data_IF_291118791778
#
_entry.id   IF_291118791778
#
_cell.length_a   1.000
_cell.length_b   1.000
_cell.length_c   1.000
_cell.angle_alpha   90.00
_cell.angle_beta   90.00
_cell.angle_gamma   90.00
#
_symmetry.space_group_name_H-M   'P 1'
#
loop_
_entity.id
_entity.type
_entity.pdbx_description
1 polymer ?
#
# COMPACT_ATOMS: atom_id res chain seq x y z
N UNK A 1 -29.40 -9.09 -25.02
CA UNK A 1 -28.54 -8.10 -24.21
C UNK A 1 -27.38 -8.30 -24.08
N UNK A 2 -26.68 -7.65 -24.06
CA UNK A 2 -25.22 -7.59 -23.64
C UNK A 2 -24.63 -6.37 -22.58
N UNK A 3 -24.88 -6.85 -21.49
CA UNK A 3 -24.45 -6.27 -20.39
C UNK A 3 -23.03 -5.41 -20.64
N UNK A 4 -22.90 -4.17 -19.97
CA UNK A 4 -21.63 -3.10 -19.89
C UNK A 4 -20.97 -3.70 -19.58
N UNK A 5 -19.69 -3.82 -19.96
CA UNK A 5 -18.35 -4.31 -19.49
C UNK A 5 -18.19 -2.94 -18.47
N UNK A 6 -17.64 -3.01 -17.31
CA UNK A 6 -17.58 -1.77 -16.79
C UNK A 6 -15.70 -2.07 -17.05
N UNK A 7 -15.23 -0.64 -17.03
CA UNK A 7 -13.13 -1.22 -17.17
C UNK A 7 -13.17 -1.33 -15.59
N UNK A 8 -12.33 -2.00 -15.49
CA UNK A 8 -11.54 -2.60 -14.74
C UNK A 8 -10.68 -1.81 -13.82
N UNK A 9 -11.37 -1.40 -12.77
CA UNK A 9 -10.47 -0.44 -11.92
C UNK A 9 -9.16 -1.58 -11.78
N UNK A 10 -8.01 -1.19 -11.87
CA UNK A 10 -7.16 -2.00 -11.45
C UNK A 10 -7.16 -2.58 -10.15
N UNK A 11 -7.20 -4.05 -10.37
CA UNK A 11 -7.69 -5.50 -9.90
C UNK A 11 -7.42 -4.66 -8.44
N UNK A 12 -8.48 -4.80 -7.83
CA UNK A 12 -8.22 -4.86 -6.04
C UNK A 12 -7.59 -6.07 -5.58
N UNK A 13 -7.15 -7.08 -6.32
CA UNK A 13 -6.01 -8.19 -6.26
C UNK A 13 -4.77 -8.13 -7.06
N UNK A 14 -4.22 -7.28 -7.59
CA UNK A 14 -3.30 -6.87 -8.59
C UNK A 14 -1.93 -6.67 -7.42
N UNK A 15 -2.28 -6.28 -6.42
CA UNK A 15 -1.01 -5.62 -5.92
C UNK A 15 -1.05 -6.27 -4.38
N UNK A 16 -2.03 -7.25 -4.06
CA UNK A 16 -2.07 -7.92 -2.96
C UNK A 16 -1.63 -9.28 -3.07
N UNK A 17 -0.57 -9.05 -1.73
CA UNK A 17 0.44 -10.12 -1.43
C UNK A 17 0.33 -11.89 -2.14
N UNK A 18 0.80 -12.10 -3.09
CA UNK A 18 0.54 -13.51 -4.02
C UNK A 18 0.34 -14.63 -3.35
N UNK A 19 0.53 -14.56 -1.51
CA UNK A 19 0.36 -16.13 -1.17
C UNK A 19 -1.16 -15.52 -0.10
N UNK A 20 -1.64 -14.03 -0.24
CA UNK A 20 -2.85 -14.41 0.54
C UNK A 20 -3.95 -14.84 -0.15
N UNK A 21 -4.77 -15.77 0.59
CA UNK A 21 -5.62 -16.50 0.02
C UNK A 21 -7.00 -15.43 -0.55
N UNK A 22 -7.09 -14.55 -0.09
CA UNK A 22 -8.23 -13.22 -0.61
C UNK A 22 -8.37 -12.57 -1.88
N UNK A 23 -6.76 -13.31 -2.45
CA UNK A 23 -6.17 -12.38 -3.70
C UNK A 23 -7.40 -13.01 -5.16
N UNK A 24 -7.46 -14.36 -5.03
CA UNK A 24 -7.96 -14.69 -5.80
C UNK A 24 -9.53 -15.69 -5.63
N UNK A 25 -9.63 -15.69 -3.71
CA UNK A 25 -10.74 -16.21 -3.67
C UNK A 25 -11.38 -15.08 -2.42
N UNK A 26 -11.71 -13.91 -2.90
CA UNK A 26 -12.63 -13.28 -2.34
C UNK A 26 -13.90 -13.92 -1.21
N UNK A 27 -14.15 -12.99 -0.20
CA UNK A 27 -15.14 -13.83 1.08
C UNK A 27 -16.47 -13.98 -0.37
N UNK A 28 -17.04 -15.16 0.20
CA UNK A 28 -18.70 -14.95 -0.39
C UNK A 28 -19.47 -14.82 0.75
N UNK A 29 -19.80 -13.53 0.72
CA UNK A 29 -20.48 -13.04 1.69
C UNK A 29 -22.04 -13.91 1.73
N UNK A 30 -22.67 -14.35 0.38
CA UNK A 30 -24.02 -15.18 0.59
C UNK A 30 -23.52 -16.25 1.66
N UNK A 31 -22.36 -17.18 0.78
CA UNK A 31 -22.34 -18.52 1.32
C UNK A 31 -21.91 -18.20 2.84
N UNK A 32 -21.48 -16.86 3.32
CA UNK A 32 -20.85 -17.29 4.32
C UNK A 32 -22.27 -16.71 5.47
N UNK A 33 -22.98 -16.13 4.64
CA UNK A 33 -24.57 -15.47 5.52
C UNK A 33 -25.18 -17.02 5.16
N UNK A 34 -25.49 -17.80 5.00
CA UNK A 34 -26.07 -18.81 5.06
C UNK A 34 -25.46 -20.07 5.99
N UNK A 35 -24.09 -19.66 6.08
CA UNK A 35 -23.33 -20.80 7.10
C UNK A 35 -23.16 -19.82 8.67
N UNK A 36 -23.15 -18.87 8.87
CA UNK A 36 -23.18 -17.80 9.85
C UNK A 36 -24.41 -17.07 10.22
N UNK A 37 -25.50 -17.53 10.58
CA UNK A 37 -26.56 -16.46 10.90
C UNK A 37 -26.23 -15.33 11.81
N UNK A 38 -25.24 -14.61 12.51
CA UNK A 38 -24.68 -13.77 13.43
C UNK A 38 -24.53 -12.96 12.62
N UNK A 39 -23.79 -13.41 11.25
CA UNK A 39 -23.07 -12.36 9.78
C UNK A 39 -24.24 -12.29 8.95
N UNK A 40 -25.46 -13.09 8.53
CA UNK A 40 -26.43 -13.16 7.68
C UNK A 40 -27.20 -11.75 8.46
N UNK A 41 -27.23 -11.48 9.55
CA UNK A 41 -28.50 -10.02 10.06
C UNK A 41 -28.05 -8.72 9.44
N UNK A 42 -26.47 -9.03 9.19
CA UNK A 42 -25.73 -7.53 8.57
C UNK A 42 -25.72 -7.57 7.02
N UNK A 43 -26.23 -8.54 6.41
CA UNK A 43 -25.93 -8.90 4.69
C UNK A 43 -27.21 -7.97 4.10
N UNK A 44 -26.87 -7.13 3.15
CA UNK A 44 -28.59 -6.86 2.63
C UNK A 44 -28.15 -7.17 0.94
N UNK A 45 -29.23 -6.40 0.19
CA UNK A 45 -29.27 -7.13 -1.21
C UNK A 45 -28.92 -8.64 -1.37
N UNK A 46 -29.47 -8.95 -0.79
CA UNK A 46 -29.64 -10.97 -0.88
C UNK A 46 -30.65 -11.29 -2.24
N UNK A 47 -29.89 -12.11 -3.06
CA UNK A 47 -30.03 -13.06 -4.15
C UNK A 47 -30.12 -14.16 -4.19
N UNK A 48 -31.13 -15.14 -3.37
CA UNK A 48 -30.87 -16.32 -3.64
C UNK A 48 -30.60 -16.92 -5.36
N UNK A 49 -31.49 -16.02 -6.29
CA UNK A 49 -31.45 -17.03 -7.30
C UNK A 49 -29.86 -16.72 -8.14
N UNK A 50 -28.73 -15.69 -7.79
CA UNK A 50 -27.67 -15.59 -8.29
C UNK A 50 -26.74 -16.06 -7.08
N UNK A 51 -27.00 -16.19 -6.08
CA UNK A 51 -26.17 -16.34 -4.91
C UNK A 51 -25.12 -15.26 -4.57
N UNK A 52 -26.11 -14.32 -4.55
CA UNK A 52 -25.24 -12.81 -4.01
C UNK A 52 -26.22 -12.00 -2.87
N UNK A 53 -24.87 -11.28 -2.18
CA UNK A 53 -25.30 -10.93 -1.10
C UNK A 53 -24.13 -9.61 -0.94
N UNK A 54 -24.86 -8.37 -0.26
CA UNK A 54 -23.52 -7.24 -0.12
C UNK A 54 -23.67 -6.90 1.68
N UNK A 55 -22.52 -6.59 1.77
CA UNK A 55 -22.41 -5.94 3.14
C UNK A 55 -22.20 -4.44 3.32
N UNK A 56 -22.29 -3.67 4.81
CA UNK A 56 -22.53 -2.30 4.45
C UNK A 56 -20.87 -2.00 4.93
N UNK A 57 -20.06 -1.24 4.48
CA UNK A 57 -18.65 -0.71 5.07
C UNK A 57 -18.80 0.35 5.52
N UNK A 58 -19.70 1.09 5.78
CA UNK A 58 -19.80 2.36 6.95
C UNK A 58 -20.44 1.90 7.88
N UNK A 59 -20.92 0.47 8.68
CA UNK A 59 -21.10 -0.19 9.79
C UNK A 59 -19.90 -0.78 10.57
N UNK A 60 -19.65 -0.41 11.15
CA UNK A 60 -18.79 -0.77 12.98
C UNK A 60 -19.30 -2.16 12.82
N UNK A 61 -20.36 -2.36 12.95
CA UNK A 61 -20.79 -3.64 13.62
C UNK A 61 -20.62 -4.73 12.45
N UNK A 62 -21.03 -4.37 11.21
CA UNK A 62 -21.27 -5.25 9.85
C UNK A 62 -19.61 -6.06 9.72
N UNK A 63 -18.65 -4.51 9.92
CA UNK A 63 -17.38 -4.84 9.43
C UNK A 63 -16.62 -5.92 10.80
N UNK A 64 -16.89 -5.63 11.83
CA UNK A 64 -16.73 -6.64 12.89
C UNK A 64 -16.79 -8.23 12.83
N UNK A 65 -18.41 -7.78 12.49
CA UNK A 65 -18.85 -9.51 12.17
C UNK A 65 -18.50 -10.28 11.14
N UNK A 66 -17.92 -9.41 10.08
CA UNK A 66 -17.10 -10.02 9.00
C UNK A 66 -16.02 -10.54 9.24
N UNK A 67 -14.92 -9.73 10.13
CA UNK A 67 -13.93 -10.22 10.33
C UNK A 67 -13.57 -10.94 11.20
N UNK A 68 -14.82 -11.13 12.39
CA UNK A 68 -14.77 -12.71 13.16
C UNK A 68 -15.36 -14.03 12.61
N UNK A 69 -15.71 -13.57 11.67
CA UNK A 69 -16.38 -14.31 10.79
C UNK A 69 -15.50 -15.20 10.17
N UNK A 70 -14.79 -14.52 9.03
CA UNK A 70 -13.42 -15.08 8.77
C UNK A 70 -12.36 -15.54 9.06
N UNK A 71 -12.32 -15.05 10.35
CA UNK A 71 -10.95 -15.59 11.41
C UNK A 71 -11.64 -16.99 11.93
N UNK A 72 -12.99 -17.30 12.02
CA UNK A 72 -13.39 -18.63 12.50
C UNK A 72 -13.41 -19.70 10.86
N UNK A 73 -13.94 -19.16 9.95
CA UNK A 73 -13.93 -19.60 9.14
C UNK A 73 -12.68 -20.20 8.55
N UNK A 74 -11.91 -19.50 8.14
CA UNK A 74 -10.50 -19.56 7.08
C UNK A 74 -9.35 -20.08 8.52
N UNK A 75 -9.45 -19.66 9.57
CA UNK A 75 -8.42 -19.89 10.41
C UNK A 75 -8.66 -20.54 11.69
N UNK A 76 -10.14 -21.32 12.00
CA UNK A 76 -10.34 -21.45 13.37
C UNK A 76 -10.31 -21.10 14.45
N UNK A 77 -10.15 -19.18 14.19
CA UNK A 77 -9.68 -18.69 15.34
C UNK A 77 -11.20 -18.17 15.98
N UNK A 78 -11.56 -17.91 16.79
CA UNK A 78 -12.36 -17.17 17.94
C UNK A 78 -11.89 -15.93 18.54
N UNK A 79 -12.60 -15.42 18.25
CA UNK A 79 -12.21 -14.20 18.20
C UNK A 79 -13.57 -12.78 18.36
N UNK A 80 -13.44 -11.75 19.34
CA UNK A 80 -13.81 -11.07 19.75
C UNK A 80 -13.41 -9.56 20.38
N UNK A 81 -13.66 -8.47 20.23
CA UNK A 81 -12.94 -7.19 20.84
C UNK A 81 -14.09 -5.99 21.27
N UNK A 82 -13.68 -5.14 22.45
CA UNK A 82 -15.06 -4.58 22.17
C UNK A 82 -14.58 -3.34 20.97
N UNK A 83 -16.30 -3.06 21.06
CA UNK A 83 -16.83 -1.94 20.08
C UNK A 83 -15.86 -0.48 19.99
N UNK A 84 -15.19 -0.27 21.14
CA UNK A 84 -14.40 1.20 20.81
C UNK A 84 -12.88 1.02 20.86
N UNK A 85 -13.19 -0.33 19.92
CA UNK A 85 -11.38 -0.69 19.75
C UNK A 85 -11.44 -0.52 18.11
N UNK A 86 -10.37 -0.32 17.47
CA UNK A 86 -10.03 -1.16 15.85
C UNK A 86 -10.12 -2.19 15.86
N UNK A 87 -11.45 -2.50 14.05
CA UNK A 87 -11.31 -3.47 13.88
C UNK A 87 -10.83 -3.62 12.52
N UNK A 88 -9.10 -4.80 12.94
CA UNK A 88 -8.57 -4.95 11.59
C UNK A 88 -9.49 -5.59 10.62
N UNK A 89 -8.70 -4.58 9.50
CA UNK A 89 -9.37 -5.08 8.16
C UNK A 89 -8.26 -6.33 7.76
N UNK A 90 -8.77 -7.46 7.68
CA UNK A 90 -7.87 -9.59 7.75
C UNK A 90 -6.99 -9.31 6.29
N UNK A 91 -7.77 -9.00 5.42
CA UNK A 91 -6.72 -9.11 4.29
C UNK A 91 -5.37 -8.28 4.07
N UNK A 92 -5.59 -7.16 5.01
CA UNK A 92 -4.44 -6.25 5.50
C UNK A 92 -3.51 -6.76 6.23
N UNK A 93 -3.45 -7.30 6.91
CA UNK A 93 -3.44 -8.24 8.09
C UNK A 93 -2.37 -9.05 7.70
N UNK A 94 -2.76 -10.06 6.85
CA UNK A 94 -2.17 -11.17 5.76
C UNK A 94 -1.16 -10.72 5.20
N UNK A 95 -1.38 -9.76 4.64
CA UNK A 95 -0.23 -8.79 3.35
C UNK A 95 0.86 -8.68 4.62
N UNK A 96 0.95 -8.35 5.59
CA UNK A 96 1.99 -8.03 6.29
C UNK A 96 2.50 -9.25 6.78
N UNK A 97 1.93 -10.21 7.46
CA UNK A 97 2.71 -11.27 7.62
C UNK A 97 3.27 -12.30 6.57
N UNK A 98 2.69 -11.83 5.26
CA UNK A 98 3.12 -12.96 4.39
C UNK A 98 4.69 -12.02 3.77
N UNK A 99 4.63 -10.48 3.70
CA UNK A 99 5.56 -9.58 3.38
C UNK A 99 7.04 -9.98 5.06
N UNK A 100 6.32 -10.60 5.94
CA UNK A 100 7.58 -11.24 7.37
C UNK A 100 7.86 -12.37 6.62
N UNK A 101 7.48 -13.35 6.13
CA UNK A 101 7.38 -14.51 5.01
C UNK A 101 9.02 -13.87 4.61
N UNK A 102 8.64 -13.26 3.58
CA UNK A 102 9.37 -12.96 2.30
C UNK A 102 10.57 -12.19 2.86
N UNK A 103 10.63 -11.66 4.11
CA UNK A 103 11.92 -10.88 5.15
C UNK A 103 12.65 -11.93 5.30
N UNK A 104 12.09 -13.12 5.90
CA UNK A 104 12.71 -13.74 7.00
C UNK A 104 13.60 -14.76 5.94
N UNK A 105 13.08 -15.61 4.42
CA UNK A 105 13.45 -15.92 3.20
C UNK A 105 14.61 -15.13 2.99
N UNK A 106 15.15 -14.07 3.16
CA UNK A 106 16.29 -13.48 2.97
C UNK A 106 17.36 -13.88 4.15
N UNK A 107 17.04 -13.94 4.98
CA UNK A 107 17.85 -14.33 6.32
C UNK A 107 19.00 -15.09 5.63
N UNK A 108 20.30 -15.29 6.12
CA UNK A 108 21.63 -16.02 5.83
C UNK A 108 21.44 -17.59 6.23
N UNK A 109 21.60 -18.57 5.83
CA UNK A 109 21.39 -20.16 6.01
C UNK A 109 19.94 -20.48 6.12
N UNK A 110 18.89 -19.88 6.14
CA UNK A 110 17.17 -19.97 5.73
C UNK A 110 16.78 -20.11 4.77
N UNK A 111 16.49 -21.17 4.17
CA UNK A 111 15.66 -21.56 2.94
C UNK A 111 14.42 -21.74 3.73
N UNK A 112 13.58 -20.73 3.86
CA UNK A 112 11.94 -21.24 4.31
C UNK A 112 11.22 -21.79 3.12
N UNK A 113 11.14 -22.88 3.67
CA UNK A 113 10.36 -23.74 2.54
C UNK A 113 8.87 -23.52 2.97
N UNK A 114 7.73 -23.30 1.82
CA UNK A 114 6.30 -22.90 2.24
C UNK A 114 5.72 -24.51 1.93
N UNK A 115 4.64 -24.66 2.88
CA UNK A 115 3.69 -25.81 3.11
C UNK A 115 3.69 -27.08 1.86
N UNK A 116 3.92 -26.01 0.25
CA UNK A 116 3.54 -26.85 -0.88
C UNK A 116 5.20 -27.76 -1.10
N UNK A 117 5.94 -26.93 -0.70
CA UNK A 117 7.27 -27.81 -1.09
C UNK A 117 8.14 -28.76 0.72
N UNK A 118 6.90 -28.54 1.71
CA UNK A 118 7.68 -29.34 2.92
C UNK A 118 7.55 -30.74 2.99
N UNK A 119 6.63 -31.31 2.16
CA UNK A 119 6.47 -32.92 1.71
C UNK A 119 7.97 -33.57 1.22
N UNK A 120 9.05 -32.35 0.84
CA UNK A 120 10.27 -33.20 0.45
C UNK A 120 11.41 -32.79 1.13
N UNK A 121 11.53 -32.57 2.89
CA UNK A 121 12.45 -31.77 3.19
C UNK A 121 12.74 -32.41 4.47
N UNK A 122 13.67 -33.53 4.78
CA UNK A 122 13.70 -34.53 6.05
C UNK A 122 13.60 -33.35 7.47
N UNK A 123 12.95 -33.91 8.13
CA UNK A 123 12.73 -33.16 9.90
C UNK A 123 14.31 -32.86 10.25
N UNK A 124 15.11 -31.68 9.68
CA UNK A 124 15.81 -31.12 10.87
C UNK A 124 15.73 -30.58 11.51
N UNK A 125 16.13 -29.99 12.67
CA UNK A 125 15.54 -29.05 13.84
C UNK A 125 15.73 -27.64 13.37
N UNK A 126 14.05 -27.75 12.69
CA UNK A 126 13.65 -26.20 12.18
C UNK A 126 13.79 -25.24 13.52
N UNK A 127 14.51 -24.28 13.36
CA UNK A 127 14.52 -22.92 14.24
C UNK A 127 13.08 -22.56 15.05
N UNK A 128 12.55 -22.84 16.02
CA UNK A 128 11.35 -22.07 16.13
C UNK A 128 11.28 -20.87 15.39
N UNK A 129 10.20 -19.94 14.76
CA UNK A 129 10.75 -18.38 14.56
C UNK A 129 10.01 -17.70 15.96
N UNK A 130 10.20 -16.30 16.02
CA UNK A 130 10.09 -15.60 17.06
C UNK A 130 10.04 -14.34 17.36
N UNK A 131 8.79 -13.44 17.25
CA UNK A 131 7.92 -12.33 16.86
C UNK A 131 7.99 -10.94 17.88
N UNK A 132 8.22 -10.28 17.62
CA UNK A 132 7.26 -9.06 18.43
C UNK A 132 6.21 -8.73 18.01
N UNK A 133 5.18 -8.40 18.27
CA UNK A 133 4.23 -7.60 18.07
C UNK A 133 3.78 -6.29 18.99
N UNK A 134 4.10 -5.17 18.45
CA UNK A 134 4.30 -3.74 19.33
C UNK A 134 3.21 -2.56 19.20
N UNK A 135 1.95 -2.80 20.11
CA UNK A 135 1.13 -2.18 20.15
C UNK A 135 0.26 -3.55 19.84
N UNK A 136 -0.59 -4.27 20.13
CA UNK A 136 -0.91 -5.72 19.55
C UNK A 136 -2.47 -5.02 19.54
N UNK A 137 -3.15 -4.30 20.38
CA UNK A 137 -4.40 -3.80 20.16
C UNK A 137 -4.80 -4.65 21.24
N UNK A 138 -6.67 -4.64 21.15
CA UNK A 138 -6.53 -5.35 21.61
C UNK A 138 -7.45 -6.92 20.83
N UNK A 139 -7.24 -6.74 19.63
CA UNK A 139 -7.47 -7.70 18.76
C UNK A 139 -6.20 -9.02 18.50
N UNK A 140 -4.75 -8.54 19.05
CA UNK A 140 -4.14 -9.40 19.04
C UNK A 140 -3.77 -10.18 17.54
N UNK A 141 -4.19 -9.69 16.46
CA UNK A 141 -4.39 -10.31 14.81
C UNK A 141 -3.07 -10.84 14.03
N UNK A 142 -2.19 -10.16 14.62
CA UNK A 142 -0.68 -10.63 14.15
C UNK A 142 -0.20 -11.52 14.68
N UNK A 143 0.33 -11.88 16.15
CA UNK A 143 -0.04 -13.00 16.73
C UNK A 143 -0.96 -13.82 16.82
N UNK A 144 -1.87 -13.93 16.76
CA UNK A 144 -3.06 -14.91 16.30
C UNK A 144 -2.50 -15.68 15.27
N UNK A 145 -2.70 -14.79 14.09
CA UNK A 145 -2.60 -15.41 12.69
C UNK A 145 -1.29 -16.22 12.41
N UNK A 146 -0.31 -15.09 13.13
CA UNK A 146 1.42 -16.07 12.76
C UNK A 146 1.44 -17.11 13.86
N UNK A 147 0.74 -17.54 14.79
CA UNK A 147 0.73 -18.72 15.58
C UNK A 147 -0.04 -19.70 14.63
N UNK A 148 -1.13 -19.15 14.31
CA UNK A 148 -1.99 -20.35 13.65
C UNK A 148 -1.48 -20.36 12.30
N UNK A 149 -0.72 -19.55 11.58
CA UNK A 149 -0.40 -20.16 10.33
C UNK A 149 0.92 -20.78 10.29
N UNK A 150 2.04 -20.46 10.99
CA UNK A 150 3.05 -20.26 10.85
C UNK A 150 3.82 -21.01 11.96
N UNK A 151 3.19 -21.59 13.48
CA UNK A 151 3.61 -21.29 14.57
C UNK A 151 4.43 -20.72 15.02
N UNK A 152 4.49 -19.43 14.99
CA UNK A 152 5.21 -18.51 15.27
C UNK A 152 5.01 -18.23 17.00
N UNK A 153 6.33 -18.02 17.08
CA UNK A 153 6.21 -17.50 18.95
C UNK A 153 5.97 -15.65 18.91
N UNK A 154 5.45 -15.37 20.06
CA UNK A 154 5.49 -13.99 20.15
C UNK A 154 5.38 -13.23 21.23
N UNK A 155 6.12 -12.37 21.43
CA UNK A 155 5.72 -11.59 22.76
C UNK A 155 4.79 -10.36 21.87
N UNK A 156 3.30 -10.03 22.64
CA UNK A 156 2.69 -9.27 21.92
C UNK A 156 2.65 -7.70 23.71
N UNK A 157 2.92 -7.04 22.58
CA UNK A 157 2.85 -5.94 23.88
C UNK A 157 1.80 -4.82 23.52
N UNK A 158 0.99 -4.45 24.45
CA UNK A 158 0.02 -3.37 24.53
C UNK A 158 0.07 -2.23 26.07
N UNK A 159 -0.27 -0.97 25.71
CA UNK A 159 0.20 -0.20 27.06
C UNK A 159 -1.35 0.46 27.66
N UNK A 160 -2.76 0.19 26.11
CA UNK A 160 -3.71 0.22 27.11
C UNK A 160 -4.21 -1.33 27.87
N UNK A 161 -4.65 -0.71 29.27
CA UNK A 161 -5.02 -1.32 30.24
C UNK A 161 -6.17 -3.08 29.86
N UNK A 162 -7.12 -1.92 29.08
CA UNK A 162 -8.57 -2.50 28.51
C UNK A 162 -8.01 -3.70 27.42
N UNK A 163 -7.13 -3.21 26.25
CA UNK A 163 -6.64 -3.91 25.07
C UNK A 163 -5.58 -5.06 25.19
N UNK A 164 -4.86 -5.02 26.49
CA UNK A 164 -4.57 -5.95 26.96
C UNK A 164 -5.16 -7.03 27.70
N UNK A 165 -6.00 -6.74 28.41
CA UNK A 165 -6.85 -7.22 29.07
C UNK A 165 -7.83 -8.49 27.66
N UNK A 166 -8.49 -7.91 26.79
CA UNK A 166 -9.22 -8.38 25.55
C UNK A 166 -7.95 -9.26 25.03
N UNK A 167 -7.06 -8.73 24.58
CA UNK A 167 -5.08 -9.46 23.64
C UNK A 167 -5.34 -10.74 24.26
N UNK A 168 -5.38 -11.15 25.91
CA UNK A 168 -4.74 -11.95 26.78
C UNK A 168 -6.05 -12.57 25.84
N UNK A 169 -7.51 -12.47 26.50
CA UNK A 169 -8.35 -13.06 26.25
C UNK A 169 -9.04 -13.99 24.86
N UNK A 170 -8.34 -12.95 23.46
CA UNK A 170 -8.41 -13.78 22.28
C UNK A 170 -7.00 -14.75 22.52
N UNK A 171 -5.80 -14.53 23.12
CA UNK A 171 -5.19 -15.71 22.78
C UNK A 171 -5.64 -16.74 24.12
N UNK A 172 -6.05 -16.59 25.52
CA UNK A 172 -6.04 -18.26 26.22
C UNK A 172 -8.01 -18.65 25.12
N UNK A 173 -8.93 -18.17 24.68
CA UNK A 173 -9.79 -18.98 23.76
C UNK A 173 -9.40 -19.68 22.36
N UNK A 174 -8.14 -19.20 22.51
CA UNK A 174 -7.80 -20.14 21.10
C UNK A 174 -6.16 -21.17 21.79
N UNK A 175 -6.26 -21.55 22.91
CA UNK A 175 -5.52 -22.58 23.34
C UNK A 175 -3.72 -21.74 23.02
N UNK A 176 -3.49 -20.26 22.44
CA UNK A 176 -2.08 -20.42 22.09
C UNK A 176 -1.11 -20.11 23.28
N UNK A 177 -1.70 -19.21 24.02
CA UNK A 177 -0.76 -19.19 25.39
C UNK A 177 0.40 -19.67 25.39
N UNK A 178 0.81 -21.37 24.65
CA UNK A 178 2.48 -21.41 24.50
C UNK A 178 3.16 -21.21 23.09
N UNK A 179 2.54 -20.23 22.56
CA UNK A 179 3.41 -19.30 21.45
C UNK A 179 2.97 -18.28 21.60
N UNK A 180 2.28 -17.48 22.06
CA UNK A 180 1.58 -15.86 22.25
C UNK A 180 2.27 -15.58 23.88
N UNK A 181 2.61 -14.80 24.44
CA UNK A 181 3.48 -14.09 25.38
C UNK A 181 2.44 -12.57 25.49
N UNK A 182 1.14 -12.03 26.05
CA UNK A 182 0.60 -10.79 25.81
C UNK A 182 1.75 -10.07 27.13
N UNK A 183 2.51 -9.18 26.89
CA UNK A 183 3.01 -8.05 28.07
C UNK A 183 2.25 -6.79 27.88
N UNK A 184 1.60 -6.33 29.10
CA UNK A 184 1.48 -4.76 29.79
C UNK A 184 2.79 -3.83 29.43
N UNK A 185 2.86 -2.46 28.90
CA UNK A 185 3.57 -1.95 29.03
C UNK A 185 3.36 -1.13 30.10
N UNK A 186 4.13 -0.25 31.09
CA UNK A 186 4.19 0.37 31.74
C UNK A 186 4.88 2.11 31.53
N UNK A 187 6.09 1.96 30.58
CA UNK A 187 6.60 2.93 29.90
C UNK A 187 6.55 3.14 28.15
N UNK A 188 7.12 4.12 27.68
CA UNK A 188 7.16 4.39 26.11
C UNK A 188 8.54 3.46 25.74
N UNK A 189 8.75 2.96 26.32
CA UNK A 189 10.02 1.74 25.72
C UNK A 189 9.09 0.44 24.97
N UNK A 190 9.20 0.82 23.58
CA UNK A 190 8.77 0.13 22.73
C UNK A 190 9.07 -1.10 22.67
N UNK A 191 10.58 -1.06 22.41
CA UNK A 191 11.34 -2.56 22.41
C UNK A 191 12.32 -3.08 23.21
N UNK A 192 12.54 -2.32 24.51
CA UNK A 192 13.48 -2.27 25.38
C UNK A 192 12.74 -2.93 26.85
N UNK A 193 11.49 -2.56 27.08
CA UNK A 193 10.77 -2.85 28.21
C UNK A 193 10.42 -4.66 28.37
N UNK A 194 9.67 -4.58 26.78
CA UNK A 194 9.40 -6.13 26.59
C UNK A 194 10.20 -7.04 26.75
N UNK A 195 11.71 -6.47 26.52
CA UNK A 195 12.53 -7.48 26.88
C UNK A 195 14.01 -7.45 27.82
N UNK A 196 13.47 -6.80 28.82
CA UNK A 196 14.17 -6.28 29.91
C UNK A 196 14.47 -8.05 30.80
N UNK A 197 12.89 -8.71 30.73
CA UNK A 197 13.50 -9.73 31.40
C UNK A 197 13.52 -11.40 30.55
N UNK A 198 13.74 -11.16 29.64
CA UNK A 198 14.45 -11.96 28.30
C UNK A 198 16.14 -12.34 28.12
N UNK A 199 16.40 -13.59 28.22
CA UNK A 199 18.03 -13.40 28.36
C UNK A 199 18.40 -12.84 27.19
N UNK A 200 19.33 -12.50 27.78
CA UNK A 200 20.56 -11.24 26.48
C UNK A 200 20.54 -11.78 25.33
N UNK A 201 20.61 -13.39 25.47
CA UNK A 201 21.64 -13.98 24.05
C UNK A 201 20.13 -14.68 23.65
N UNK A 202 19.12 -14.56 23.88
CA UNK A 202 17.53 -14.79 23.49
C UNK A 202 17.75 -13.87 22.18
N UNK A 203 17.78 -14.60 20.72
CA UNK A 203 17.20 -13.46 19.66
C UNK A 203 16.00 -14.13 19.15
N UNK A 204 15.73 -12.51 18.54
CA UNK A 204 14.35 -12.41 17.53
C UNK A 204 14.29 -12.56 16.22
N UNK A 205 13.66 -13.02 15.42
CA UNK A 205 13.32 -13.05 14.06
C UNK A 205 12.79 -11.76 13.52
N UNK A 206 11.71 -11.39 13.99
CA UNK A 206 11.17 -10.18 13.83
C UNK A 206 10.72 -9.30 14.95
N UNK A 207 10.46 -7.82 14.33
CA UNK A 207 9.73 -7.19 14.95
C UNK A 207 8.77 -6.55 13.93
N UNK A 208 7.65 -6.40 14.14
CA UNK A 208 6.26 -6.07 13.66
C UNK A 208 5.62 -4.80 14.72
N UNK A 209 5.14 -4.02 13.78
CA UNK A 209 4.27 -2.70 14.60
C UNK A 209 3.33 -1.91 13.35
N UNK A 210 2.09 -1.93 14.07
CA UNK A 210 1.03 -1.33 13.14
C UNK A 210 0.84 0.19 13.88
N UNK A 211 1.52 1.64 13.65
CA UNK A 211 1.67 2.19 14.87
C UNK A 211 0.18 3.27 14.87
N UNK A 212 0.34 4.41 15.73
CA UNK A 212 -1.23 5.13 15.44
C UNK A 212 -0.41 5.71 14.43
N UNK A 213 -1.36 6.40 13.50
CA UNK A 213 -1.20 7.17 12.74
C UNK A 213 -0.84 8.73 12.31
N UNK A 214 -1.81 9.07 13.44
CA UNK A 214 -2.14 10.61 13.16
C UNK A 214 -1.19 11.36 14.69
N UNK A 215 -1.13 12.42 14.46
CA UNK A 215 -0.40 13.45 15.30
C UNK A 215 -1.36 13.85 16.52
N UNK A 216 -2.96 14.15 15.87
CA UNK A 216 -3.14 14.30 17.22
C UNK A 216 -5.16 13.87 16.80
N UNK A 217 -6.11 13.71 17.52
CA UNK A 217 -7.26 13.01 17.64
C UNK A 217 -8.40 14.32 16.42
N UNK A 218 -8.23 15.12 16.23
CA UNK A 218 -9.02 16.10 15.49
C UNK A 218 -8.40 15.62 13.50
N UNK A 219 -7.52 15.24 13.37
CA UNK A 219 -6.94 14.41 12.62
C UNK A 219 -7.47 13.26 12.10
N UNK A 220 -7.73 12.38 13.15
CA UNK A 220 -8.30 11.43 12.72
C UNK A 220 -9.81 11.55 12.26
N UNK A 221 -10.19 12.46 12.77
CA UNK A 221 -12.03 12.51 12.75
C UNK A 221 -12.23 12.82 11.31
N UNK A 222 -11.13 13.91 11.06
CA UNK A 222 -11.54 14.23 9.54
C UNK A 222 -11.81 13.41 8.11
N UNK A 223 -11.78 12.01 8.51
CA UNK A 223 -11.52 10.81 7.09
C UNK A 223 -12.57 10.24 7.38
N UNK A 224 -14.18 10.55 7.03
CA UNK A 224 -15.89 10.95 6.91
C UNK A 224 -15.60 9.22 6.39
N UNK A 225 -14.63 8.33 5.15
CA UNK A 225 -14.96 7.29 4.54
C UNK A 225 -14.31 5.83 5.56
N UNK A 226 -13.96 6.14 6.69
CA UNK A 226 -13.44 5.35 7.61
C UNK A 226 -13.77 5.22 9.11
N UNK A 227 -15.19 4.93 9.50
CA UNK A 227 -15.38 4.85 10.85
C UNK A 227 -14.44 4.32 11.86
N UNK A 228 -13.73 5.28 12.17
CA UNK A 228 -12.52 5.07 12.99
C UNK A 228 -12.49 5.24 14.72
N UNK A 229 -13.12 3.74 14.99
CA UNK A 229 -13.50 3.57 16.47
C UNK A 229 -12.68 3.27 16.76
N UNK A 230 -11.47 3.60 16.63
CA UNK A 230 -9.93 3.13 17.17
C UNK A 230 -10.45 4.12 18.55
N UNK A 231 -9.27 3.80 19.80
CA UNK A 231 -8.63 4.28 21.19
C UNK A 231 -8.01 4.98 20.49
N UNK A 232 -7.60 6.52 21.09
CA UNK A 232 -7.12 7.26 21.46
C UNK A 232 -5.49 6.74 21.15
N UNK A 233 -5.25 5.87 21.91
CA UNK A 233 -4.16 5.58 22.04
C UNK A 233 -3.75 4.33 21.06
N UNK A 234 -4.39 4.57 20.22
CA UNK A 234 -4.34 3.29 19.38
C UNK A 234 -4.18 4.24 17.87
N UNK A 235 -4.76 5.48 17.76
CA UNK A 235 -5.02 6.19 16.66
C UNK A 235 -3.69 7.36 16.67
N UNK A 236 -3.37 8.18 17.91
CA UNK A 236 -2.77 9.03 17.79
C UNK A 236 -1.49 8.86 19.01
N UNK A 237 -0.54 9.58 18.24
CA UNK A 237 0.88 9.85 19.18
C UNK A 237 1.50 11.13 19.05
N UNK A 238 2.01 11.50 20.07
CA UNK A 238 2.80 12.85 19.96
C UNK A 238 4.08 13.04 18.85
N UNK A 239 3.81 13.61 17.31
CA UNK A 239 4.72 13.27 16.41
C UNK A 239 4.15 12.53 15.64
N UNK A 240 2.97 11.42 15.49
CA UNK A 240 2.19 10.63 14.49
C UNK A 240 3.64 9.22 14.86
N UNK A 241 2.99 8.44 13.48
CA UNK A 241 3.48 7.35 12.85
C UNK A 241 5.67 7.74 12.93
N UNK A 242 5.57 8.84 12.44
CA UNK A 242 6.79 9.60 12.47
C UNK A 242 8.09 9.28 13.91
N UNK A 243 7.23 9.84 14.71
CA UNK A 243 7.93 10.20 16.02
C UNK A 243 7.56 8.66 16.62
N UNK A 244 6.85 8.19 16.42
CA UNK A 244 6.38 6.46 16.74
C UNK A 244 7.37 5.54 16.46
N UNK A 245 7.53 4.82 14.95
CA UNK A 245 8.69 4.28 14.77
C UNK A 245 10.05 5.16 14.72
N UNK A 246 10.00 6.40 14.93
CA UNK A 246 11.26 7.25 15.39
C UNK A 246 12.16 6.78 16.49
N UNK A 247 11.35 6.49 17.85
CA UNK A 247 11.68 5.98 18.90
C UNK A 247 12.24 4.17 18.63
N UNK A 248 11.23 3.70 17.83
CA UNK A 248 11.84 2.06 17.43
C UNK A 248 12.84 2.21 16.60
N UNK A 249 13.16 2.89 15.80
CA UNK A 249 14.74 3.23 15.53
C UNK A 249 15.44 3.49 15.86
N UNK A 250 15.26 4.41 17.48
CA UNK A 250 16.52 4.66 18.33
C UNK A 250 16.50 3.34 19.28
N UNK A 251 15.79 2.73 19.39
CA UNK A 251 15.95 1.60 20.65
C UNK A 251 16.34 0.29 19.69
N UNK A 252 16.44 0.44 18.59
CA UNK A 252 16.64 -0.98 17.95
C UNK A 252 18.61 -1.08 17.99
N UNK A 253 18.89 0.58 17.95
CA UNK A 253 20.71 0.73 17.73
C UNK A 253 20.91 -0.67 19.15
N UNK A 254 20.23 -0.42 20.22
CA UNK A 254 21.02 -1.14 21.26
C UNK A 254 20.85 -2.46 20.82
N UNK A 255 19.65 -2.55 20.48
CA UNK A 255 19.04 -4.37 20.46
C UNK A 255 20.35 -4.96 19.08
N UNK A 256 20.37 -4.17 18.30
CA UNK A 256 21.12 -4.75 17.05
C UNK A 256 20.79 -5.90 16.47
N UNK A 257 21.52 -6.94 16.18
CA UNK A 257 21.65 -8.12 15.81
C UNK A 257 20.73 -9.05 16.93
N UNK A 258 20.45 -8.86 18.42
CA UNK A 258 19.18 -9.08 18.96
C UNK A 258 17.93 -9.30 18.14
N UNK A 259 17.56 -8.54 17.80
CA UNK A 259 16.49 -8.84 16.49
C UNK A 259 16.86 -9.01 15.08
N UNK A 260 16.16 -9.38 14.49
CA UNK A 260 16.85 -9.82 12.58
C UNK A 260 16.38 -8.89 11.84
N UNK A 261 15.06 -8.81 12.11
CA UNK A 261 14.50 -7.37 11.41
C UNK A 261 13.46 -6.92 12.11
N UNK A 262 13.70 -5.36 12.16
CA UNK A 262 13.14 -4.18 12.22
C UNK A 262 12.11 -4.16 11.46
N UNK A 263 10.39 -4.09 11.68
CA UNK A 263 9.29 -3.40 10.99
C UNK A 263 8.45 -2.87 11.13
N UNK A 264 8.02 -1.62 10.43
CA UNK A 264 6.50 -1.62 10.62
C UNK A 264 6.07 -1.21 9.43
N UNK A 265 4.60 -0.74 9.84
CA UNK A 265 3.73 -0.44 8.47
C UNK A 265 3.64 1.42 8.50
N UNK A 266 2.91 1.43 7.72
CA UNK A 266 3.18 3.22 7.41
C UNK A 266 1.74 3.76 6.71
N UNK A 267 1.16 4.42 7.56
CA UNK A 267 0.62 5.41 6.77
C UNK A 267 0.52 6.06 5.62
N UNK A 268 1.16 6.65 5.84
CA UNK A 268 1.35 7.53 4.46
C UNK A 268 2.75 8.22 4.06
N UNK A 269 2.84 8.08 3.04
CA UNK A 269 4.46 7.73 1.98
C UNK A 269 5.63 9.13 2.31
N UNK A 270 4.59 10.21 2.43
CA UNK A 270 5.59 11.32 3.13
C UNK A 270 6.84 10.94 4.66
N UNK A 271 5.35 10.01 5.50
CA UNK A 271 6.36 9.47 6.52
C UNK A 271 7.68 8.59 6.32
N UNK A 272 7.28 7.71 5.30
CA UNK A 272 8.40 6.84 4.91
C UNK A 272 9.82 7.34 4.52
N UNK A 273 9.85 8.61 3.72
CA UNK A 273 10.51 9.17 3.46
C UNK A 273 11.47 9.85 4.65
N UNK A 274 10.85 10.21 5.59
CA UNK A 274 11.52 10.61 6.43
C UNK A 274 12.29 9.53 7.43
N UNK A 275 11.17 8.33 7.86
CA UNK A 275 12.12 7.66 8.26
C UNK A 275 13.01 6.98 7.54
N UNK A 276 13.32 6.40 6.63
CA UNK A 276 14.36 6.46 5.52
C UNK A 276 15.43 7.24 5.65
N UNK A 277 15.55 8.58 5.74
CA UNK A 277 15.99 9.61 6.44
C UNK A 277 16.57 9.23 7.48
N UNK A 278 15.93 9.41 8.66
CA UNK A 278 16.13 8.64 9.82
C UNK A 278 17.56 7.43 9.99
N UNK A 279 16.99 6.93 9.60
CA UNK A 279 17.87 5.30 9.42
C UNK A 279 19.46 5.10 8.36
N UNK A 280 19.28 6.21 7.82
CA UNK A 280 20.47 6.62 7.04
C UNK A 280 21.14 7.63 8.19
N UNK A 281 20.83 8.22 8.91
CA UNK A 281 21.20 9.18 9.49
C UNK A 281 22.03 8.46 10.94
N UNK A 282 21.31 7.55 11.31
CA UNK A 282 21.69 6.08 12.31
C UNK A 282 22.53 4.91 11.76
N UNK A 283 23.00 5.66 10.32
CA UNK A 283 23.98 4.79 9.56
C UNK A 283 23.51 3.18 9.58
N UNK A 284 21.97 3.36 9.39
CA UNK A 284 21.65 1.98 9.84
C UNK A 284 21.73 1.37 7.90
N UNK A 285 22.73 0.36 7.31
CA UNK A 285 22.68 0.13 5.97
C UNK A 285 21.63 -0.41 5.24
N UNK A 286 21.46 -2.05 5.95
CA UNK A 286 20.49 -2.56 5.09
C UNK A 286 18.72 -2.54 5.43
N UNK A 287 18.20 -2.04 4.59
CA UNK A 287 16.39 -1.30 4.63
C UNK A 287 15.85 -2.13 3.19
N UNK A 288 14.80 -2.38 3.72
CA UNK A 288 13.87 -2.94 2.78
C UNK A 288 12.27 -1.65 2.69
N UNK A 289 11.45 -1.85 2.07
CA UNK A 289 10.28 -1.24 1.59
C UNK A 289 9.43 -1.99 1.19
N UNK A 290 8.04 -2.02 1.04
CA UNK A 290 6.90 -2.31 0.61
C UNK A 290 5.72 -1.51 0.33
N UNK A 291 4.85 -1.93 -0.53
CA UNK A 291 3.17 -1.12 -0.64
C UNK A 291 2.30 -2.37 -0.37
N UNK A 292 1.57 -2.15 0.72
CA UNK A 292 0.41 -3.08 0.96
C UNK A 292 -1.13 -2.17 0.12
N UNK A 293 -1.54 -3.14 -0.65
CA UNK A 293 -3.23 -2.24 -0.85
C UNK A 293 -4.17 -2.92 -0.21
N UNK A 294 -5.08 -2.58 -0.45
CA UNK A 294 -6.53 -2.85 -0.04
C UNK A 294 -7.63 -2.19 -0.21
N UNK A 295 -8.50 -2.35 -1.70
CA UNK A 295 -9.62 -1.86 -1.94
C UNK A 295 -8.46 -0.18 -2.32
N UNK A 296 -9.29 0.55 -2.05
CA UNK A 296 -8.65 1.97 -2.53
C UNK A 296 -7.64 2.53 -1.52
N UNK A 297 -7.45 1.58 -0.18
CA UNK A 297 -6.50 2.20 0.73
C UNK A 297 -5.18 1.62 0.47
N UNK A 298 -4.21 2.47 0.00
CA UNK A 298 -2.75 2.40 0.03
C UNK A 298 -1.63 2.28 1.65
N UNK A 299 -1.28 1.47 2.22
CA UNK A 299 -0.14 1.45 2.96
C UNK A 299 1.62 1.24 2.81
N UNK A 300 2.26 1.51 3.34
CA UNK A 300 3.64 1.12 3.05
C UNK A 300 4.30 0.57 4.24
N UNK A 301 5.38 -0.41 4.04
CA UNK A 301 6.22 -1.15 4.96
C UNK A 301 7.13 -0.72 5.02
N UNK A 302 7.96 -0.44 6.02
CA UNK A 302 9.81 -0.52 6.16
C UNK A 302 10.24 -1.62 7.33
N UNK A 303 11.40 -1.89 6.46
CA UNK A 303 12.51 -2.58 7.43
C UNK A 303 13.18 -2.62 7.20
N UNK A 304 14.02 -2.60 8.59
CA UNK A 304 15.56 -2.72 8.73
C UNK A 304 16.14 -3.64 9.65
N UNK A 305 17.78 -3.69 9.18
CA UNK A 305 18.26 -4.93 9.96
C UNK A 305 19.50 -4.07 9.72
N UNK A 306 20.28 -4.79 11.20
CA UNK A 306 21.90 -4.80 11.45
C UNK A 306 22.66 -5.99 11.42
N UNK A 307 21.79 -6.48 10.16
CA UNK A 307 22.78 -8.03 9.64
C UNK A 307 23.14 -7.84 8.26
N UNK A 308 24.66 -7.87 8.49
CA UNK A 308 25.22 -7.79 7.27
C UNK A 308 24.97 -8.94 5.88
N UNK A 309 24.79 -9.96 6.03
CA UNK A 309 24.39 -11.09 5.19
C UNK A 309 23.42 -11.35 5.22
N UNK A 310 22.32 -10.40 4.46
CA UNK A 310 21.60 -10.52 4.03
C UNK A 310 21.01 -10.63 2.45
N UNK A 311 20.49 -11.50 1.77
CA UNK A 311 20.42 -11.72 0.66
C UNK A 311 19.54 -10.66 -0.15
N UNK A 312 19.48 -10.10 -1.36
CA UNK A 312 18.85 -9.16 -2.09
C UNK A 312 17.68 -10.28 -2.84
N UNK A 313 16.79 -10.78 -2.55
CA UNK A 313 15.98 -11.93 -3.54
C UNK A 313 15.02 -10.87 -4.90
N UNK A 314 15.88 -10.55 -5.91
CA UNK A 314 14.85 -9.66 -6.57
C UNK A 314 13.34 -10.52 -6.77
N UNK A 315 13.06 -11.65 -6.69
CA UNK A 315 11.65 -12.13 -6.99
C UNK A 315 10.53 -11.73 -5.77
N UNK A 316 11.15 -11.35 -4.37
CA UNK A 316 9.75 -10.56 -3.78
C UNK A 316 9.47 -9.46 -3.88
N UNK A 317 8.08 -9.48 -3.10
CA UNK A 317 7.53 -8.05 -2.64
C UNK A 317 8.72 -7.38 -1.99
N UNK A 318 9.78 -7.02 -2.05
CA UNK A 318 10.56 -7.08 -0.89
C UNK A 318 11.33 -5.78 -1.58
N UNK A 319 11.14 -4.65 -1.46
CA UNK A 319 12.06 -3.22 -2.37
C UNK A 319 13.31 -3.25 -1.60
N UNK A 320 14.57 -3.49 -2.01
CA UNK A 320 15.85 -3.11 -1.45
C UNK A 320 15.95 -1.20 -1.89
N UNK A 321 17.18 -0.53 -1.27
CA UNK A 321 17.28 0.92 -1.60
C UNK A 321 17.28 1.50 -3.55
N UNK A 322 17.28 0.85 -4.25
CA UNK A 322 17.84 1.09 -5.28
C UNK A 322 16.64 0.75 -6.48
N UNK A 323 15.19 0.24 -5.77
CA UNK A 323 13.57 -0.20 -6.50
C UNK A 323 12.99 1.43 -6.15
N UNK A 324 13.02 2.17 -5.63
CA UNK A 324 11.61 3.04 -5.19
C UNK A 324 11.72 4.20 -6.39
N UNK A 325 12.73 4.65 -6.65
CA UNK A 325 12.84 5.30 -7.91
C UNK A 325 12.29 4.58 -9.01
N UNK A 326 13.08 3.45 -9.62
CA UNK A 326 12.41 2.55 -10.87
C UNK A 326 10.90 2.57 -10.84
N UNK A 327 10.27 2.43 -9.72
CA UNK A 327 8.67 2.33 -9.44
C UNK A 327 7.72 3.26 -9.68
N UNK A 328 7.85 4.61 -10.28
CA UNK A 328 6.67 5.58 -10.42
C UNK A 328 6.36 4.90 -11.38
N UNK A 329 4.36 4.67 -11.33
CA UNK A 329 3.32 4.07 -12.27
C UNK A 329 2.62 5.02 -12.82
N UNK A 330 2.54 6.33 -12.08
CA UNK A 330 1.98 7.85 -12.38
C UNK A 330 2.32 8.75 -12.21
N UNK A 331 2.37 10.35 -12.11
CA UNK A 331 2.79 10.97 -11.86
C UNK A 331 1.39 11.70 -12.59
N UNK A 332 0.75 12.57 -11.33
CA UNK A 332 -0.07 13.46 -11.57
C UNK A 332 0.45 15.01 -11.22
N UNK A 333 0.02 16.14 -12.04
CA UNK A 333 0.38 17.70 -11.47
C UNK A 333 -0.66 18.07 -11.98
N UNK A 334 -0.74 19.39 -11.23
CA UNK A 334 -1.56 20.37 -11.96
C UNK A 334 -1.21 21.73 -12.96
N UNK A 335 -1.66 22.14 -13.73
CA UNK A 335 -1.40 23.29 -14.53
C UNK A 335 -2.54 24.04 -14.56
N UNK A 336 -1.56 24.89 -13.72
CA UNK A 336 -2.77 26.40 -13.31
C UNK A 336 -3.35 26.83 -14.41
N UNK A 337 -4.76 27.35 -14.08
CA UNK A 337 -6.15 28.51 -14.87
C UNK A 337 -4.51 30.10 -15.33
N UNK A 338 -4.08 30.49 -14.16
CA UNK A 338 -3.59 31.71 -14.32
C UNK A 338 -2.64 31.84 -12.63
N UNK A 339 -1.30 31.96 -12.84
CA UNK A 339 -0.80 32.42 -11.27
C UNK A 339 -1.13 33.69 -11.22
N UNK A 340 -1.81 33.73 -9.87
CA UNK A 340 -1.93 35.23 -9.52
C UNK A 340 -1.08 36.06 -8.85
N UNK A 341 0.28 35.21 -9.09
CA UNK A 341 1.85 36.04 -9.16
C UNK A 341 2.50 36.12 -10.31
N UNK A 342 2.49 35.44 -11.32
CA UNK A 342 3.29 35.44 -12.14
C UNK A 342 2.65 34.84 -13.56
N UNK A 343 1.37 34.83 -14.38
CA UNK A 343 1.32 35.02 -15.69
C UNK A 343 1.71 33.60 -15.99
N UNK A 344 1.72 32.42 -15.30
CA UNK A 344 2.23 31.02 -16.01
C UNK A 344 1.51 30.02 -16.30
N UNK A 345 0.40 30.06 -16.39
CA UNK A 345 -0.89 29.24 -16.37
C UNK A 345 -1.08 28.70 -17.94
N UNK A 346 -1.99 27.75 -18.23
CA UNK A 346 -2.46 27.05 -19.40
C UNK A 346 -4.17 27.84 -19.38
N UNK A 347 -4.92 28.11 -20.24
CA UNK A 347 -6.14 28.72 -20.16
C UNK A 347 -6.99 27.32 -20.14
N UNK A 348 -6.96 26.78 -21.45
CA UNK A 348 -7.28 25.56 -21.56
C UNK A 348 -6.90 24.38 -21.72
N UNK A 349 -8.09 23.25 -21.50
CA UNK A 349 -7.28 21.87 -21.95
C UNK A 349 -6.48 22.00 -23.29
N UNK A 350 -7.01 22.63 -24.27
CA UNK A 350 -6.56 22.60 -25.55
C UNK A 350 -5.11 23.16 -25.81
N UNK A 351 -4.83 24.03 -24.75
CA UNK A 351 -3.45 24.91 -24.66
C UNK A 351 -2.66 23.59 -24.22
N UNK A 352 -2.89 22.97 -22.82
CA UNK A 352 -2.24 21.50 -22.61
C UNK A 352 -1.71 21.17 -23.57
N UNK A 353 -2.83 20.35 -24.28
CA UNK A 353 -3.07 19.38 -25.86
C UNK A 353 -1.86 20.12 -26.63
N UNK A 354 -1.66 21.23 -27.11
CA UNK A 354 -1.03 21.52 -27.96
C UNK A 354 0.04 21.58 -27.37
N UNK A 355 0.76 21.79 -26.07
CA UNK A 355 2.01 22.34 -25.99
C UNK A 355 2.47 20.50 -25.53
N UNK A 356 1.59 19.56 -25.19
CA UNK A 356 1.93 17.93 -25.40
C UNK A 356 2.34 17.77 -27.17
N UNK A 357 1.56 18.00 -28.21
CA UNK A 357 1.51 18.31 -29.19
C UNK A 357 2.96 18.63 -29.64
N UNK A 358 3.34 19.77 -29.39
CA UNK A 358 4.45 20.24 -29.65
C UNK A 358 5.34 19.75 -29.18
N UNK A 359 5.64 19.41 -27.98
CA UNK A 359 7.18 18.83 -27.34
C UNK A 359 7.03 17.13 -28.38
N UNK A 360 6.08 16.55 -28.74
CA UNK A 360 6.36 15.61 -29.42
C UNK A 360 6.96 15.39 -30.51
N UNK A 361 6.32 16.79 -31.65
CA UNK A 361 6.77 17.07 -32.64
C UNK A 361 8.34 17.86 -32.53
N UNK A 362 8.76 17.89 -31.15
CA UNK A 362 10.06 18.22 -31.46
C UNK A 362 10.97 17.46 -31.07
N UNK A 363 10.46 15.79 -30.99
CA UNK A 363 11.10 15.06 -30.78
C UNK A 363 10.60 13.37 -31.74
N UNK A 364 11.84 13.24 -32.48
CA UNK A 364 11.63 12.69 -33.76
C UNK A 364 11.08 11.17 -33.49
N UNK A 365 11.28 10.70 -32.32
CA UNK A 365 11.25 9.13 -31.26
C UNK A 365 9.82 9.09 -30.89
N UNK A 366 9.07 9.97 -30.49
CA UNK A 366 7.76 10.28 -29.89
C UNK A 366 6.93 10.11 -31.14
N UNK A 367 5.62 9.57 -30.32
CA UNK A 367 4.69 9.37 -31.21
C UNK A 367 3.23 9.76 -29.97
N UNK A 368 2.07 10.22 -30.60
CA UNK A 368 1.03 10.78 -29.87
C UNK A 368 -0.31 10.19 -30.73
N UNK A 369 -0.90 9.61 -30.34
CA UNK A 369 -2.24 9.47 -31.25
C UNK A 369 -3.33 9.32 -30.15
N UNK A 370 -4.51 9.86 -30.60
CA UNK A 370 -5.34 10.14 -29.66
C UNK A 370 -6.23 9.04 -29.84
N UNK A 371 -6.72 8.16 -28.83
CA UNK A 371 -7.92 7.20 -27.99
C UNK A 371 -9.05 7.52 -28.58
N UNK A 372 -10.10 7.35 -29.33
CA UNK A 372 -11.35 7.46 -29.57
C UNK A 372 -12.01 6.36 -29.36
N UNK A 373 -11.88 5.28 -28.95
CA UNK A 373 -12.35 4.15 -28.22
C UNK A 373 -13.50 4.09 -27.60
N UNK A 374 -13.64 4.42 -26.85
CA UNK A 374 -14.81 4.91 -25.91
C UNK A 374 -15.56 6.51 -26.06
N UNK A 375 -16.28 6.97 -27.02
CA UNK A 375 -17.08 8.29 -27.00
C UNK A 375 -18.20 7.64 -26.23
N UNK A 376 -18.81 6.29 -26.13
CA UNK A 376 -20.12 6.16 -24.58
C UNK A 376 -19.95 6.21 -23.63
N UNK A 377 -18.47 6.01 -23.06
CA UNK A 377 -18.16 6.35 -21.42
C UNK A 377 -17.61 7.47 -21.06
N UNK A 378 -17.37 8.99 -21.78
CA UNK A 378 -17.25 10.02 -21.26
C UNK A 378 -18.58 10.68 -21.05
N UNK A 379 -20.00 10.49 -21.54
CA UNK A 379 -21.06 11.06 -20.40
C UNK A 379 -21.03 10.25 -19.21
N UNK A 380 -21.04 8.91 -18.74
CA UNK A 380 -20.76 8.47 -17.77
C UNK A 380 -19.51 8.72 -16.56
N UNK A 381 -18.24 9.12 -16.86
CA UNK A 381 -17.25 9.68 -16.45
C UNK A 381 -17.63 10.71 -15.99
N UNK A 382 -18.50 11.93 -16.28
CA UNK A 382 -18.29 12.93 -16.23
C UNK A 382 -19.62 13.32 -15.36
N UNK A 383 -20.54 12.14 -14.99
CA UNK A 383 -21.56 12.28 -14.05
C UNK A 383 -21.16 11.51 -12.83
N UNK A 384 -20.10 10.07 -12.74
CA UNK A 384 -19.28 10.23 -11.66
C UNK A 384 -18.75 10.22 -10.70
N UNK A 385 -17.86 11.07 -11.41
CA UNK A 385 -16.44 11.88 -10.97
C UNK A 385 -16.57 13.59 -11.00
N UNK A 386 -17.46 14.26 -11.54
CA UNK A 386 -17.27 15.64 -11.48
C UNK A 386 -16.48 16.20 -12.44
N UNK A 387 -16.63 15.67 -13.44
CA UNK A 387 -15.46 15.96 -13.89
C UNK A 387 -16.40 17.32 -15.28
N UNK A 388 -15.65 18.49 -16.31
CA UNK A 388 -16.32 19.22 -17.06
C UNK A 388 -15.67 18.37 -18.20
N UNK A 389 -13.93 18.29 -18.73
CA UNK A 389 -13.42 17.65 -19.82
C UNK A 389 -13.29 16.88 -19.58
N UNK A 390 -12.85 15.40 -20.03
CA UNK A 390 -11.87 14.49 -20.29
C UNK A 390 -10.86 14.34 -21.76
N UNK A 391 -9.92 13.65 -21.42
CA UNK A 391 -9.23 13.59 -22.88
C UNK A 391 -7.94 13.16 -22.82
N UNK A 392 -7.60 11.91 -23.58
CA UNK A 392 -6.51 11.14 -23.20
C UNK A 392 -5.93 10.30 -24.76
N UNK A 393 -4.35 10.50 -24.29
CA UNK A 393 -3.38 10.49 -25.27
C UNK A 393 -2.75 9.05 -25.10
N UNK A 394 -2.28 8.42 -26.10
CA UNK A 394 -1.06 7.39 -25.99
C UNK A 394 0.23 7.60 -26.25
N UNK A 395 0.94 7.63 -25.81
CA UNK A 395 2.58 8.46 -25.73
C UNK A 395 3.36 7.37 -25.83
N UNK A 396 4.00 6.94 -26.93
CA UNK A 396 4.66 6.01 -26.96
C UNK A 396 6.43 6.60 -27.72
N UNK A 397 7.78 5.93 -27.28
CA UNK A 397 8.73 6.30 -27.89
C UNK A 397 9.41 5.03 -28.68
N UNK A 398 9.40 5.55 -29.82
CA UNK A 398 10.25 4.21 -31.12
C UNK A 398 11.63 4.52 -31.23
N UNK A 399 12.68 2.90 -30.92
CA UNK A 399 13.70 3.06 -31.23
C UNK A 399 14.00 2.51 -32.74
N UNK A 400 15.62 2.51 -33.00
CA UNK A 400 15.81 1.45 -34.35
C UNK A 400 15.63 0.18 -33.45
N UNK A 401 15.19 -1.09 -34.40
CA UNK A 401 15.37 -2.56 -34.02
C UNK A 401 16.61 -3.10 -34.84
N UNK A 402 17.67 -3.17 -33.80
CA UNK A 402 19.08 -3.56 -34.52
C UNK A 402 19.13 -5.34 -34.83
N UNK A 403 18.04 -5.88 -34.45
CA UNK A 403 17.61 -6.80 -35.31
C UNK A 403 16.50 -7.29 -36.66
N UNK A 404 16.45 -5.98 -36.66
CA UNK A 404 15.45 -6.05 -37.92
C UNK A 404 16.25 -6.23 -39.82
N UNK A 405 16.30 -7.31 -40.30
CA UNK A 405 16.40 -7.50 -41.71
C UNK A 405 15.87 -6.45 -42.63
N UNK A 406 15.96 -5.27 -43.31
CA UNK A 406 15.21 -4.29 -43.83
C UNK A 406 16.01 -2.94 -43.18
N UNK A 407 16.05 -2.10 -44.14
CA UNK A 407 16.23 -0.09 -43.46
C UNK A 407 15.08 -0.06 -43.00
N UNK A 408 15.54 0.67 -41.74
CA UNK A 408 14.23 1.49 -41.07
C UNK A 408 13.13 1.00 -40.15
N UNK A 409 12.81 -0.13 -39.68
CA UNK A 409 12.22 -0.60 -38.98
C UNK A 409 12.29 -0.18 -37.65
N UNK A 410 11.61 0.82 -36.57
CA UNK A 410 11.60 1.08 -35.46
C UNK A 410 10.74 0.50 -34.62
N UNK A 411 11.03 0.25 -33.35
CA UNK A 411 9.87 -0.47 -32.58
C UNK A 411 9.57 0.16 -31.15
N UNK A 412 8.45 -0.29 -30.52
CA UNK A 412 7.81 0.78 -29.03
C UNK A 412 9.15 0.11 -28.45
N UNK A 413 9.64 0.94 -27.88
CA UNK A 413 10.99 1.03 -26.92
C UNK A 413 10.04 1.14 -25.30
N UNK A 414 9.33 2.15 -25.39
CA UNK A 414 8.19 2.17 -24.02
C UNK A 414 7.12 3.52 -24.71
N UNK A 415 5.85 3.12 -23.68
CA UNK A 415 4.34 3.42 -24.16
C UNK A 415 3.81 4.06 -22.52
N UNK A 416 3.21 4.58 -22.80
CA UNK A 416 2.11 5.44 -21.29
C UNK A 416 0.90 6.08 -21.88
N UNK A 417 0.04 5.98 -20.93
CA UNK A 417 -1.38 7.51 -21.23
C UNK A 417 -0.71 8.46 -20.94
N UNK A 418 -1.51 9.67 -21.49
CA UNK A 418 -0.97 10.73 -20.36
C UNK A 418 -2.90 11.41 -20.67
N UNK A 419 -3.59 11.59 -19.47
CA UNK A 419 -4.89 11.95 -19.39
C UNK A 419 -4.86 13.36 -18.67
N UNK A 420 -6.00 14.11 -19.88
CA UNK A 420 -6.26 15.59 -19.36
C UNK A 420 -7.97 15.38 -18.62
N UNK A 421 -7.88 16.48 -17.46
CA UNK A 421 -9.36 16.48 -16.84
C UNK A 421 -9.26 17.89 -15.83
N UNK A 422 -10.53 18.04 -16.06
CA UNK A 422 -11.05 19.68 -15.31
C UNK A 422 -11.67 19.38 -14.35
N UNK A 423 -12.04 19.69 -13.28
CA UNK A 423 -12.93 19.47 -11.91
C UNK A 423 -14.23 20.49 -12.35
N UNK A 424 -15.23 20.13 -11.59
CA UNK A 424 -16.13 21.21 -11.63
C UNK A 424 -16.21 22.52 -10.93
N UNK A 425 -15.57 22.52 -10.06
CA UNK A 425 -15.29 24.03 -9.27
C UNK A 425 -14.45 24.47 -9.66
N UNK A 426 -14.11 24.79 -10.76
CA UNK A 426 -12.60 24.97 -11.21
C UNK A 426 -11.97 26.58 -11.42
N UNK A 427 -11.28 26.85 -9.79
CA UNK A 427 -10.98 27.90 -9.69
C UNK A 427 -9.41 27.50 -9.78
N UNK A 428 -8.80 26.16 -9.63
CA UNK A 428 -7.09 26.03 -9.75
C UNK A 428 -6.97 25.43 -11.37
N UNK A 429 -7.40 24.79 -11.89
CA UNK A 429 -7.11 24.53 -13.31
C UNK A 429 -6.71 23.52 -13.70
N UNK A 430 -6.14 22.90 -14.94
CA UNK A 430 -6.50 21.59 -15.59
C UNK A 430 -5.04 20.16 -14.88
N UNK A 431 -5.58 19.11 -14.32
CA UNK A 431 -5.15 18.23 -13.89
C UNK A 431 -4.56 17.06 -15.31
N UNK A 432 -3.48 17.12 -15.24
CA UNK A 432 -2.50 16.26 -15.99
C UNK A 432 -1.98 15.11 -15.34
N UNK A 433 -1.93 13.54 -16.05
CA UNK A 433 -2.01 12.20 -15.20
C UNK A 433 -1.25 11.78 -16.00
N UNK A 434 -0.06 10.95 -16.22
CA UNK A 434 0.95 10.67 -16.87
C UNK A 434 0.85 8.71 -16.37
N UNK A 435 0.91 8.18 -16.68
CA UNK A 435 0.98 6.32 -16.41
C UNK A 435 2.14 5.56 -17.16
N UNK A 436 2.77 5.20 -16.69
CA UNK A 436 3.79 3.84 -17.63
C UNK A 436 2.57 2.52 -17.76
N UNK A 437 2.55 2.17 -19.20
CA UNK A 437 2.10 1.31 -19.38
C UNK A 437 3.23 -0.11 -19.67
N UNK A 438 4.10 0.15 -20.56
CA UNK A 438 4.76 -1.00 -20.99
C UNK A 438 6.22 -0.41 -21.33
N UNK A 439 7.33 -1.64 -22.13
CA UNK A 439 8.33 -1.09 -22.39
C UNK A 439 9.55 -0.58 -21.26
N UNK A 440 10.66 -0.11 -21.90
CA UNK A 440 11.55 0.53 -20.78
C UNK A 440 11.16 1.49 -19.86
N UNK A 441 10.83 1.50 -19.08
CA UNK A 441 10.37 2.16 -17.96
C UNK A 441 11.79 3.58 -17.73
N UNK A 442 12.84 3.48 -17.43
CA UNK A 442 13.37 4.55 -16.96
C UNK A 442 13.48 5.62 -17.82
N UNK A 443 13.28 4.70 -19.77
CA UNK A 443 13.41 5.65 -20.95
C UNK A 443 11.79 6.66 -20.69
N UNK A 444 11.20 5.82 -20.39
CA UNK A 444 9.55 6.58 -20.06
C UNK A 444 9.52 7.45 -19.13
N UNK A 445 10.11 7.48 -17.82
CA UNK A 445 10.30 8.66 -17.10
C UNK A 445 10.68 9.76 -17.24
N UNK A 446 11.94 9.79 -18.23
CA UNK A 446 12.98 10.34 -18.39
C UNK A 446 12.16 11.82 -19.60
N UNK A 447 11.48 11.10 -20.44
CA UNK A 447 10.61 11.21 -21.24
C UNK A 447 9.63 12.17 -20.43
N UNK A 448 8.65 11.44 -19.66
CA UNK A 448 7.78 12.17 -18.57
C UNK A 448 7.90 12.93 -17.91
N UNK A 449 9.32 13.32 -17.28
CA UNK A 449 9.54 14.23 -16.70
C UNK A 449 9.82 15.66 -17.94
N UNK A 450 10.60 15.51 -18.36
CA UNK A 450 10.64 16.67 -19.67
C UNK A 450 9.22 16.89 -20.12
N UNK A 451 8.16 16.41 -20.41
CA UNK A 451 6.77 16.59 -20.94
C UNK A 451 6.20 17.29 -19.48
N UNK A 452 6.34 16.68 -18.24
CA UNK A 452 5.53 17.95 -17.74
C UNK A 452 6.49 18.97 -17.06
N UNK A 453 7.85 18.80 -17.13
CA UNK A 453 8.30 20.34 -17.72
C UNK A 453 7.88 21.39 -18.31
N UNK A 454 8.00 21.25 -19.97
CA UNK A 454 7.29 21.47 -21.05
C UNK A 454 6.20 21.95 -20.53
N UNK A 455 5.21 21.49 -20.06
CA UNK A 455 3.75 22.07 -19.71
C UNK A 455 4.00 23.06 -18.77
N UNK A 456 4.65 22.25 -17.38
CA UNK A 456 4.39 23.83 -16.34
C UNK A 456 5.22 24.66 -16.74
N UNK A 457 6.73 24.57 -17.45
CA UNK A 457 7.59 25.48 -17.42
C UNK A 457 7.49 26.86 -18.64
N UNK A 458 6.76 26.65 -19.70
CA UNK A 458 6.77 27.19 -20.89
C UNK A 458 5.53 28.18 -21.02
N UNK A 459 4.44 28.69 -20.11
CA UNK A 459 3.41 29.24 -20.61
C UNK A 459 3.53 30.46 -20.79
N UNK A 460 4.79 31.31 -20.36
CA UNK A 460 4.84 32.82 -20.28
C UNK A 460 5.79 32.99 -22.04
N UNK A 461 6.75 32.40 -22.79
CA UNK A 461 7.17 32.42 -23.56
C UNK A 461 5.93 31.76 -24.79
N UNK A 462 5.57 30.79 -24.78
CA UNK A 462 4.94 30.31 -25.68
C UNK A 462 3.15 31.22 -25.94
N UNK A 463 3.10 31.89 -24.88
CA UNK A 463 2.04 33.15 -25.07
C UNK A 463 2.66 34.12 -26.32
N UNK A 464 3.98 34.79 -25.93
CA UNK A 464 4.77 35.63 -27.07
C UNK A 464 5.23 34.78 -28.36
N UNK A 465 5.09 34.01 -28.21
CA UNK A 465 5.22 33.05 -29.85
C UNK A 465 3.41 33.06 -30.46
N UNK A 466 2.48 32.51 -29.63
CA UNK A 466 1.17 32.22 -30.29
C UNK A 466 0.87 33.90 -30.68
N UNK A 467 1.05 34.89 -29.88
CA UNK A 467 0.21 36.16 -30.41
C UNK A 467 1.40 36.97 -31.34
N UNK A 468 2.72 36.18 -31.75
CA UNK A 468 3.03 36.85 -32.55
C UNK A 468 2.36 36.23 -34.27
N UNK A 469 2.63 34.70 -34.08
CA UNK A 469 1.74 33.92 -35.07
C UNK A 469 0.09 34.34 -35.34
N UNK A 470 -0.10 34.82 -34.38
CA UNK A 470 -2.07 35.37 -34.69
C UNK A 470 -1.26 36.59 -35.59
N UNK A 471 -0.30 37.85 -35.63
CA UNK A 471 0.05 39.16 -35.59
C UNK A 471 0.38 39.35 -37.21
N UNK A 472 0.87 37.91 -37.62
CA UNK A 472 1.29 37.55 -39.12
C UNK A 472 0.24 36.99 -39.60
#
# INVERSE_FOLDING_TARGET
MRGSRRRPTPHLGALTHDRNQYKKNPPDFYALGQQYPNFKQYLHNLDDFNCRASLSWDDPFAVRELTKTLLLHDFGLQWDIPINRLCPPLPNRLNYLHWIEDLLSQAPGRRFTTQKQEQKAAASNKEVVSGIDVGTGANCIYALLGATMNKWKFIATEIDAESYACAKENVARNHLEALITVKRMQTNKLLLEPLQDEPLERKFHFVMCNPPFFDDIDEADTNPASSCMGSANEMVFPGGEVAFIGKMIVESIDLQNRVLWFTSMIGRKASLRKLLAQLRENKVRNTRTTEFFQGRTKRWGIAWTFSENVMDDPSGKVLGKRKEAHRQQEVSFQVPLQSKVSGNGCATIEEVVLRIREFVKANEELKLSEDTTNYQDEEKAKEEQGYQEWQMYWLEQHRLDPQASGTNRTKVHCAGRVELFTLKDNEDGSKVLIVFEEGDRAAFWAIANLLQASIVRTGRQWRRKLHRQQQE
#
